data_IF_334907642390
#
_entry.id   IF_334907642390
#
_cell.length_a   1.000
_cell.length_b   1.000
_cell.length_c   1.000
_cell.angle_alpha   90.00
_cell.angle_beta   90.00
_cell.angle_gamma   90.00
#
_symmetry.space_group_name_H-M   'P 1'
#
loop_
_entity.id
_entity.type
_entity.pdbx_description
1 polymer ?
#
# COMPACT_ATOMS: atom_id res chain seq x y z
N UNK A 1 -25.67 -41.19 -14.34
CA UNK A 1 -24.07 -41.00 -14.07
C UNK A 1 -24.59 -39.71 -12.98
N UNK A 2 -24.07 -39.66 -11.87
CA UNK A 2 -23.65 -38.28 -11.31
C UNK A 2 -22.92 -37.50 -11.52
N UNK A 3 -23.38 -36.39 -11.85
CA UNK A 3 -22.85 -35.16 -12.51
C UNK A 3 -22.23 -34.25 -11.67
N UNK A 4 -20.60 -33.72 -11.82
CA UNK A 4 -19.88 -33.09 -10.71
C UNK A 4 -19.96 -31.68 -10.98
N UNK A 5 -20.65 -31.08 -10.14
CA UNK A 5 -20.83 -29.86 -9.73
C UNK A 5 -19.61 -28.81 -10.11
N UNK A 6 -19.78 -27.64 -10.14
CA UNK A 6 -18.74 -27.17 -10.82
C UNK A 6 -18.08 -26.71 -9.13
N UNK A 7 -19.02 -26.16 -8.37
CA UNK A 7 -17.97 -26.17 -6.41
C UNK A 7 -17.05 -27.01 -6.21
N UNK A 8 -17.42 -28.78 -6.74
CA UNK A 8 -17.01 -29.85 -6.21
C UNK A 8 -16.11 -30.15 -7.27
N UNK A 9 -15.73 -29.75 -8.27
CA UNK A 9 -14.49 -29.37 -9.43
C UNK A 9 -13.74 -28.65 -8.52
N UNK A 10 -13.85 -27.79 -8.35
CA UNK A 10 -13.39 -26.86 -7.88
C UNK A 10 -12.48 -26.54 -6.37
N UNK A 11 -13.29 -27.60 -5.77
CA UNK A 11 -12.72 -27.69 -4.20
C UNK A 11 -11.56 -29.04 -4.93
N UNK A 12 -12.05 -29.89 -5.54
CA UNK A 12 -11.00 -30.93 -5.84
C UNK A 12 -9.42 -30.37 -6.51
N UNK A 13 -9.55 -29.16 -7.71
CA UNK A 13 -8.71 -28.68 -8.28
C UNK A 13 -8.06 -28.25 -6.93
N UNK A 14 -8.74 -27.01 -6.19
CA UNK A 14 -7.99 -26.82 -5.16
C UNK A 14 -7.19 -27.71 -3.83
N UNK A 15 -7.30 -28.81 -3.81
CA UNK A 15 -6.72 -29.59 -3.08
C UNK A 15 -5.83 -30.20 -3.93
N UNK A 16 -5.61 -30.44 -5.40
CA UNK A 16 -4.59 -31.11 -6.06
C UNK A 16 -3.03 -30.03 -6.35
N UNK A 17 -3.36 -28.89 -6.16
CA UNK A 17 -2.73 -27.99 -6.77
C UNK A 17 -1.64 -27.66 -5.47
N UNK A 18 -2.12 -27.82 -3.88
CA UNK A 18 -1.56 -27.85 -2.49
C UNK A 18 -0.64 -29.30 -3.22
N UNK A 19 -0.55 -30.18 -3.94
CA UNK A 19 -0.26 -31.59 -3.54
C UNK A 19 0.67 -31.95 -4.97
N UNK A 20 0.55 -31.01 -5.90
CA UNK A 20 1.70 -31.11 -7.15
C UNK A 20 2.96 -30.93 -6.91
N UNK A 21 3.45 -30.26 -5.77
CA UNK A 21 4.99 -30.31 -5.62
C UNK A 21 5.38 -31.38 -3.98
N UNK A 22 4.68 -32.16 -3.69
CA UNK A 22 4.63 -33.66 -2.80
C UNK A 22 4.23 -34.68 -3.04
N UNK A 23 4.23 -34.62 -4.70
CA UNK A 23 3.88 -36.13 -4.71
C UNK A 23 5.15 -36.79 -5.38
N UNK A 24 6.32 -36.67 -5.54
CA UNK A 24 7.67 -37.17 -5.13
C UNK A 24 8.20 -37.20 -4.19
N UNK A 25 7.84 -36.94 -2.69
CA UNK A 25 8.75 -37.33 -1.87
C UNK A 25 7.80 -38.41 -0.82
N UNK A 26 7.20 -39.22 -1.12
CA UNK A 26 6.37 -40.35 -0.75
C UNK A 26 7.33 -41.34 -0.56
N UNK A 27 8.08 -41.56 -0.63
CA UNK A 27 9.46 -42.63 -0.11
C UNK A 27 10.20 -42.10 0.67
N UNK A 28 10.50 -42.73 1.89
CA UNK A 28 11.22 -42.89 2.59
C UNK A 28 11.43 -41.54 4.16
N UNK A 29 10.81 -42.05 5.27
CA UNK A 29 11.13 -41.90 6.79
C UNK A 29 12.40 -40.89 6.51
N UNK A 30 12.15 -39.46 7.28
CA UNK A 30 13.23 -39.09 7.87
C UNK A 30 12.84 -37.68 7.95
N UNK A 31 11.82 -37.03 9.11
CA UNK A 31 11.75 -35.51 9.56
C UNK A 31 11.27 -34.35 8.61
N UNK A 32 9.80 -34.49 9.13
CA UNK A 32 8.86 -33.22 8.38
C UNK A 32 9.38 -31.78 7.78
N UNK A 33 9.79 -31.25 6.85
CA UNK A 33 10.30 -30.18 6.58
C UNK A 33 9.91 -29.43 7.03
N UNK A 34 10.53 -28.22 7.96
CA UNK A 34 10.08 -26.87 8.80
C UNK A 34 9.47 -26.35 7.56
N UNK A 35 8.60 -26.10 6.49
CA UNK A 35 7.80 -25.04 5.48
C UNK A 35 8.47 -23.77 5.99
N UNK A 36 9.68 -23.04 5.96
CA UNK A 36 10.29 -21.92 6.18
C UNK A 36 9.50 -21.25 4.70
N UNK A 37 8.95 -19.91 4.82
CA UNK A 37 7.88 -19.07 3.79
C UNK A 37 9.43 -18.36 3.05
N UNK A 38 9.30 -18.28 2.06
CA UNK A 38 10.48 -17.47 1.25
C UNK A 38 10.38 -16.24 1.99
N UNK A 39 11.81 -15.97 1.90
CA UNK A 39 11.78 -14.77 3.17
C UNK A 39 11.48 -12.97 2.42
N UNK A 40 9.87 -12.72 3.31
CA UNK A 40 9.84 -11.27 2.63
C UNK A 40 11.66 -10.78 4.12
N UNK A 41 12.15 -10.20 2.92
CA UNK A 41 13.36 -9.37 3.28
C UNK A 41 12.50 -8.22 3.90
N UNK A 42 12.59 -8.51 5.11
CA UNK A 42 12.21 -7.78 6.41
C UNK A 42 13.18 -6.52 6.56
N UNK A 43 13.20 -5.55 5.46
CA UNK A 43 13.86 -4.10 5.75
C UNK A 43 13.53 -3.89 6.33
N UNK A 44 13.61 -3.22 7.90
CA UNK A 44 13.41 -2.32 8.58
C UNK A 44 13.00 -1.51 8.53
N UNK A 45 11.74 -0.98 8.03
CA UNK A 45 11.34 -0.12 7.77
C UNK A 45 11.34 1.35 9.19
N UNK A 46 11.97 2.07 8.53
CA UNK A 46 11.65 3.19 10.13
C UNK A 46 10.65 3.61 10.06
N UNK A 47 9.38 3.02 10.72
CA UNK A 47 8.17 3.12 10.56
C UNK A 47 7.57 4.57 11.45
N UNK A 48 6.28 4.66 10.38
CA UNK A 48 5.84 6.18 10.90
C UNK A 48 5.22 5.82 11.66
N UNK A 49 5.23 6.40 12.82
CA UNK A 49 4.83 6.63 14.51
C UNK A 49 3.48 6.08 14.28
N UNK A 50 2.74 5.01 15.20
CA UNK A 50 1.55 4.78 15.31
C UNK A 50 0.60 5.77 15.68
N UNK A 51 1.15 6.81 15.66
CA UNK A 51 0.13 7.66 16.11
C UNK A 51 0.03 8.76 15.18
N UNK A 52 0.75 8.61 13.76
CA UNK A 52 0.80 9.39 12.67
C UNK A 52 -0.87 9.61 12.10
N UNK A 53 -1.69 8.64 12.24
CA UNK A 53 -3.32 8.51 12.02
C UNK A 53 -4.17 9.01 13.26
N UNK A 54 -3.86 9.20 14.29
CA UNK A 54 -4.81 9.55 15.10
C UNK A 54 -4.94 11.22 15.19
N UNK A 55 -6.50 10.90 14.60
CA UNK A 55 -6.77 12.23 14.73
C UNK A 55 -8.33 12.02 14.91
N UNK A 56 -8.52 12.96 16.17
CA UNK A 56 -9.92 12.75 16.88
C UNK A 56 -11.07 13.95 15.54
N UNK A 57 -12.32 13.03 16.41
CA UNK A 57 -13.44 14.10 15.15
C UNK A 57 -13.08 15.46 15.99
N UNK A 58 -13.74 16.16 14.93
CA UNK A 58 -13.28 17.32 14.67
C UNK A 58 -14.88 18.00 13.54
N UNK A 59 -15.65 18.55 14.46
CA UNK A 59 -16.75 18.89 13.94
C UNK A 59 -17.45 17.62 13.99
N UNK A 60 -18.83 17.80 13.16
CA UNK A 60 -20.29 16.64 12.89
C UNK A 60 -19.87 15.78 12.11
N UNK A 61 -18.80 15.95 10.80
CA UNK A 61 -18.76 14.71 9.98
C UNK A 61 -17.66 14.76 9.41
N UNK A 62 -17.11 13.71 9.37
CA UNK A 62 -15.87 13.42 8.81
C UNK A 62 -15.84 12.78 7.20
N UNK A 63 -15.63 13.75 6.25
CA UNK A 63 -14.68 13.21 4.91
C UNK A 63 -13.91 12.60 4.50
N UNK A 64 -14.04 10.81 4.13
CA UNK A 64 -12.85 10.61 3.73
C UNK A 64 -12.78 10.41 2.14
N UNK A 65 -11.85 11.30 1.71
CA UNK A 65 -11.91 11.26 0.11
C UNK A 65 -10.54 10.68 -0.59
N UNK A 66 -10.72 10.45 -1.62
CA UNK A 66 -9.71 9.34 -2.43
C UNK A 66 -9.94 9.26 -4.11
N UNK A 67 -9.29 9.79 -4.97
CA UNK A 67 -9.33 10.13 -6.03
C UNK A 67 -8.23 8.78 -6.92
N UNK A 68 -8.19 8.54 -8.43
CA UNK A 68 -7.78 8.22 -9.38
C UNK A 68 -6.42 6.81 -9.26
N UNK A 69 -7.69 5.72 -8.08
CA UNK A 69 -7.24 4.66 -8.00
C UNK A 69 -6.30 4.21 -9.39
N UNK A 70 -6.17 3.98 -10.70
CA UNK A 70 -6.38 3.70 -11.74
C UNK A 70 -5.95 1.98 -11.29
N UNK A 71 -7.12 1.48 -10.47
CA UNK A 71 -6.87 -0.06 -10.16
C UNK A 71 -5.71 -0.69 -9.82
N UNK A 72 -4.92 0.32 -9.18
CA UNK A 72 -3.85 0.09 -8.00
C UNK A 72 -4.45 -0.83 -6.68
N UNK A 73 -4.37 -2.17 -7.20
CA UNK A 73 -4.82 -3.13 -6.24
C UNK A 73 -4.01 -3.49 -4.99
N UNK A 74 -2.53 -3.53 -5.87
CA UNK A 74 -1.26 -4.09 -4.61
C UNK A 74 -0.08 -2.42 -4.26
N UNK A 75 0.11 -2.38 -3.32
CA UNK A 75 0.98 -1.34 -3.36
C UNK A 75 1.90 -1.47 -4.01
N UNK A 76 2.21 -0.05 -4.62
CA UNK A 76 3.38 0.66 -5.33
C UNK A 76 4.16 1.68 -4.59
N UNK A 77 5.64 2.09 -5.75
CA UNK A 77 5.70 2.89 -5.22
C UNK A 77 5.71 4.11 -6.16
N UNK A 78 5.16 4.90 -5.99
CA UNK A 78 4.84 6.00 -6.93
C UNK A 78 5.41 7.36 -6.37
N UNK A 79 5.62 7.91 -7.36
CA UNK A 79 6.84 9.56 -7.39
C UNK A 79 6.07 10.64 -8.28
N UNK A 80 6.08 11.67 -7.28
CA UNK A 80 5.34 12.71 -8.14
C UNK A 80 6.47 13.71 -9.12
N UNK A 81 6.12 14.68 -10.14
CA UNK A 81 6.57 14.74 -11.27
C UNK A 81 7.90 15.22 -10.47
N UNK A 82 8.80 15.81 -11.76
CA UNK A 82 9.49 17.44 -11.21
C UNK A 82 9.70 18.06 -11.88
N UNK A 83 8.18 17.60 -13.01
CA UNK A 83 8.23 19.39 -13.83
C UNK A 83 6.52 19.44 -14.03
N UNK A 84 6.02 20.02 -13.71
CA UNK A 84 4.74 20.55 -13.86
C UNK A 84 4.53 21.46 -14.13
N UNK A 85 4.06 22.38 -15.41
CA UNK A 85 4.10 23.85 -16.25
C UNK A 85 2.87 24.31 -16.06
N UNK A 86 2.90 25.61 -15.24
CA UNK A 86 1.57 26.40 -15.23
C UNK A 86 1.64 27.60 -16.67
N UNK A 87 0.50 27.74 -17.17
CA UNK A 87 0.89 29.11 -18.02
C UNK A 87 -0.05 29.71 -17.71
N UNK A 88 -0.16 30.92 -17.69
CA UNK A 88 -0.53 32.42 -18.01
C UNK A 88 -1.03 32.29 -16.37
N UNK A 89 -2.28 32.74 -15.88
CA UNK A 89 -2.44 32.74 -14.48
C UNK A 89 -2.31 31.36 -13.62
N UNK A 90 -2.12 30.05 -14.38
CA UNK A 90 -1.64 29.19 -13.52
C UNK A 90 -0.43 29.22 -13.31
N UNK A 91 0.41 29.68 -13.62
CA UNK A 91 1.86 30.13 -13.74
C UNK A 91 2.49 30.49 -11.97
N UNK A 92 3.13 29.39 -11.49
CA UNK A 92 3.22 29.12 -10.37
C UNK A 92 2.11 29.15 -9.18
N UNK A 93 1.59 28.41 -9.41
CA UNK A 93 -0.21 27.85 -8.46
C UNK A 93 -0.47 26.78 -8.45
N UNK A 94 -0.59 25.82 -7.64
CA UNK A 94 -1.26 24.84 -7.44
C UNK A 94 -1.92 24.43 -8.62
N UNK A 95 -2.41 23.24 -9.19
CA UNK A 95 -1.21 22.22 -9.00
C UNK A 95 0.17 21.83 -9.48
N UNK A 96 0.85 23.00 -10.08
CA UNK A 96 1.99 23.53 -10.88
C UNK A 96 3.21 23.74 -10.15
N UNK A 97 2.91 23.35 -8.56
CA UNK A 97 4.12 23.52 -7.49
C UNK A 97 4.67 22.14 -7.69
N UNK A 98 5.84 22.05 -7.14
CA UNK A 98 6.11 20.72 -7.13
C UNK A 98 8.16 21.10 -6.64
N UNK A 99 8.15 19.81 -5.72
CA UNK A 99 9.45 19.66 -4.71
C UNK A 99 9.46 20.83 -3.68
N UNK A 100 10.71 22.33 -3.78
CA UNK A 100 10.80 22.57 -2.36
C UNK A 100 9.66 23.73 -2.23
N UNK A 101 9.29 24.26 -3.71
CA UNK A 101 8.13 25.30 -3.91
C UNK A 101 7.19 24.61 -2.98
N UNK A 102 6.51 23.29 -3.56
CA UNK A 102 4.77 22.61 -2.96
C UNK A 102 5.23 22.34 -1.27
N UNK A 103 6.48 22.02 -0.91
CA UNK A 103 6.76 21.82 0.86
C UNK A 103 6.75 23.24 1.25
N UNK A 104 7.27 24.38 0.69
CA UNK A 104 7.31 25.81 1.28
C UNK A 104 5.60 26.37 1.11
N UNK A 105 4.57 26.15 -0.07
CA UNK A 105 3.32 26.64 -0.11
C UNK A 105 2.39 25.58 0.34
N UNK A 106 2.77 24.38 1.30
CA UNK A 106 1.88 23.87 1.90
C UNK A 106 2.27 23.45 3.42
N UNK A 107 3.57 24.29 3.67
CA UNK A 107 3.91 24.01 5.06
C UNK A 107 4.35 23.05 5.54
N UNK A 108 4.85 22.12 4.41
CA UNK A 108 5.24 20.79 4.81
C UNK A 108 7.09 20.86 4.91
N UNK A 109 7.57 19.77 6.05
CA UNK A 109 9.08 19.61 6.46
C UNK A 109 9.45 19.07 5.08
N UNK A 110 10.66 18.84 4.93
CA UNK A 110 11.35 17.71 4.19
C UNK A 110 11.98 16.41 4.95
N UNK A 111 12.06 15.24 4.37
CA UNK A 111 12.42 14.26 5.08
C UNK A 111 11.29 13.99 5.98
N UNK A 112 10.23 14.23 6.17
CA UNK A 112 9.33 13.22 6.24
C UNK A 112 7.75 12.41 5.47
N UNK A 113 7.17 11.06 6.17
CA UNK A 113 6.65 10.69 5.09
C UNK A 113 5.29 11.65 4.38
N UNK A 114 4.70 12.98 4.64
CA UNK A 114 4.12 13.40 3.62
C UNK A 114 5.06 13.89 2.04
N UNK A 115 6.44 14.92 2.72
CA UNK A 115 7.40 14.97 1.59
C UNK A 115 7.50 13.67 0.59
N UNK A 116 7.81 12.90 1.15
CA UNK A 116 7.84 11.44 0.19
C UNK A 116 6.72 11.31 -0.68
N UNK A 117 5.06 11.54 -0.18
CA UNK A 117 4.03 11.23 -0.64
C UNK A 117 4.14 12.32 -1.83
N UNK A 118 4.06 13.61 -1.33
CA UNK A 118 3.82 14.96 -1.71
C UNK A 118 4.71 15.63 -3.34
N UNK A 119 5.76 14.76 -3.00
CA UNK A 119 7.27 14.94 -3.61
C UNK A 119 8.12 14.18 -4.30
N UNK A 120 8.93 14.14 -5.46
CA UNK A 120 9.59 13.93 -5.68
C UNK A 120 11.07 14.07 -4.73
N UNK A 121 11.22 14.68 -4.12
CA UNK A 121 12.78 15.01 -3.41
C UNK A 121 12.94 13.54 -2.55
N UNK A 122 14.75 13.46 -3.08
CA UNK A 122 15.12 12.53 -2.18
C UNK A 122 14.48 10.68 -2.21
N UNK A 123 13.65 10.48 -3.56
CA UNK A 123 12.55 9.72 -3.64
C UNK A 123 12.88 8.11 -3.39
N UNK A 124 14.35 8.09 -3.62
CA UNK A 124 15.06 6.21 -3.82
C UNK A 124 14.91 6.08 -2.38
N UNK A 125 16.02 6.92 -1.35
CA UNK A 125 16.29 7.15 -0.09
C UNK A 125 14.46 6.97 0.70
N UNK A 126 13.62 7.66 0.04
CA UNK A 126 12.32 8.17 1.15
C UNK A 126 12.04 6.43 0.76
N UNK A 127 11.82 6.40 -0.71
CA UNK A 127 11.08 4.76 -0.71
C UNK A 127 11.72 3.37 0.06
N UNK A 128 13.21 3.39 -0.09
CA UNK A 128 13.86 2.61 1.15
C UNK A 128 13.17 2.42 2.03
N UNK A 129 13.19 3.21 2.68
CA UNK A 129 13.17 4.13 4.35
C UNK A 129 11.45 3.91 5.00
N UNK A 130 10.10 4.06 3.64
CA UNK A 130 9.09 3.81 4.07
C UNK A 130 8.28 2.79 3.34
N UNK A 131 8.51 2.65 1.99
CA UNK A 131 8.47 1.27 1.47
C UNK A 131 7.44 1.82 0.56
N UNK A 132 6.58 1.11 -0.22
CA UNK A 132 5.44 0.87 -1.00
C UNK A 132 4.35 1.98 -0.61
N UNK A 133 3.46 2.81 -1.09
CA UNK A 133 2.37 3.54 -1.20
C UNK A 133 1.11 2.83 -1.73
N UNK A 134 -0.18 2.91 -1.14
CA UNK A 134 -1.45 2.65 -1.81
C UNK A 134 -1.61 1.23 -1.30
N UNK A 135 -2.66 0.46 -2.43
CA UNK A 135 -2.65 -1.00 -1.93
C UNK A 135 -4.17 -1.26 -1.47
N UNK A 136 -5.15 -1.73 -1.77
CA UNK A 136 -6.49 -1.91 -1.43
C UNK A 136 -6.86 -2.43 -0.11
N UNK A 137 -5.69 -3.48 0.23
CA UNK A 137 -6.14 -3.94 2.18
C UNK A 137 -5.51 -2.87 2.87
N UNK A 138 -4.20 -2.22 2.28
CA UNK A 138 -3.98 -1.00 3.40
C UNK A 138 -4.57 0.27 3.45
N UNK A 139 -5.55 0.27 2.64
CA UNK A 139 -6.39 1.46 2.62
C UNK A 139 -7.33 1.27 3.23
N UNK A 140 -8.05 -0.07 3.21
CA UNK A 140 -9.15 -0.32 3.71
C UNK A 140 -8.77 -0.61 5.03
N UNK A 141 -7.66 -0.97 5.82
CA UNK A 141 -7.44 -0.55 7.22
C UNK A 141 -7.42 0.65 8.09
N UNK A 142 -6.60 1.66 6.90
CA UNK A 142 -6.57 2.75 7.39
C UNK A 142 -8.22 3.38 7.47
N UNK A 143 -9.11 3.05 6.62
CA UNK A 143 -10.27 3.69 6.62
C UNK A 143 -11.40 3.12 7.24
N UNK A 144 -10.94 1.92 7.92
CA UNK A 144 -11.68 1.54 9.45
C UNK A 144 -11.22 1.83 10.49
N UNK A 145 -9.99 2.56 10.58
CA UNK A 145 -9.39 2.95 12.04
C UNK A 145 -9.95 4.53 11.96
N UNK A 146 -9.73 4.74 11.14
CA UNK A 146 -10.22 6.67 10.46
C UNK A 146 -12.14 6.48 10.76
N UNK A 147 -12.50 5.78 10.47
CA UNK A 147 -14.52 5.68 10.40
C UNK A 147 -14.68 5.36 12.06
N UNK A 148 -14.17 4.23 12.49
CA UNK A 148 -14.18 3.59 13.92
C UNK A 148 -13.62 5.07 15.28
N UNK A 149 -12.71 5.67 14.59
CA UNK A 149 -12.20 7.10 15.75
C UNK A 149 -13.51 7.77 15.56
N UNK A 150 -13.65 7.68 14.53
CA UNK A 150 -15.24 9.07 14.03
C UNK A 150 -16.75 8.43 14.54
N UNK A 151 -16.99 7.35 15.26
CA UNK A 151 -17.83 6.72 15.87
C UNK A 151 -18.83 5.79 15.17
N UNK A 152 -18.26 5.50 13.72
CA UNK A 152 -18.86 5.16 12.90
C UNK A 152 -18.59 3.05 12.62
#
# INVERSE_FOLDING_TARGET
MPTIDRRTFLKLMGLTATASTGLLAACSDKTPPKVTPAGESATATNAISDDFYDLPMQGNVRILHTTDFHGQLQPVYFREPNVNLGVGDALGRPPHLVGNKLLDAMNLKADTPESYAYTYIDFENAAAKYGKTGGFAQMKTLLDRLRKQAGG
#
